data_IF_804283456688
#
_entry.id   IF_804283456688
#
_cell.length_a   1.000
_cell.length_b   1.000
_cell.length_c   1.000
_cell.angle_alpha   90.00
_cell.angle_beta   90.00
_cell.angle_gamma   90.00
#
_symmetry.space_group_name_H-M   'P 1'
#
loop_
_entity.id
_entity.type
_entity.pdbx_description
1 polymer ?
#
# COMPACT_ATOMS: atom_id res chain seq x y z
N UNK A 1 7.96 59.56 21.04
CA UNK A 1 8.33 58.26 20.13
C UNK A 1 7.51 57.60 19.21
N UNK A 2 8.50 57.32 18.31
CA UNK A 2 7.84 56.78 17.05
C UNK A 2 7.86 55.17 17.25
N UNK A 3 6.21 55.08 17.06
CA UNK A 3 6.14 53.51 17.15
C UNK A 3 6.44 53.00 15.84
N UNK A 4 7.85 52.06 15.70
CA UNK A 4 7.76 51.85 14.33
C UNK A 4 6.54 50.85 14.25
N UNK A 5 5.98 51.41 13.03
CA UNK A 5 4.77 50.26 12.49
C UNK A 5 5.33 49.25 11.46
N UNK A 6 5.84 48.39 11.77
CA UNK A 6 5.81 47.25 11.02
C UNK A 6 4.80 46.26 9.98
N UNK A 7 4.75 46.85 9.12
CA UNK A 7 3.76 46.46 8.13
C UNK A 7 3.43 44.40 8.30
N UNK A 8 2.37 44.20 8.63
CA UNK A 8 1.85 43.13 9.16
C UNK A 8 0.36 42.56 8.46
N UNK A 9 0.51 41.45 7.36
CA UNK A 9 -0.85 40.80 7.15
C UNK A 9 -0.78 39.23 7.67
N UNK A 10 -2.44 39.15 7.98
CA UNK A 10 -2.58 37.38 7.96
C UNK A 10 -2.47 36.88 6.49
N UNK A 11 -2.71 35.44 6.45
CA UNK A 11 -2.47 35.05 5.19
C UNK A 11 -3.94 33.63 5.98
N UNK A 12 -4.72 33.21 5.21
CA UNK A 12 -5.73 32.44 5.61
C UNK A 12 -6.19 31.23 4.38
N UNK A 13 -6.20 29.86 4.02
CA UNK A 13 -6.70 28.62 3.70
C UNK A 13 -7.60 27.93 3.83
N UNK A 14 -7.96 27.26 2.70
CA UNK A 14 -9.14 26.69 2.85
C UNK A 14 -8.44 24.71 2.25
N UNK A 15 -8.45 23.77 3.09
CA UNK A 15 -8.01 22.58 3.21
C UNK A 15 -9.38 21.72 2.31
N UNK A 16 -9.12 20.96 1.12
CA UNK A 16 -9.84 20.30 0.87
C UNK A 16 -9.43 18.83 0.63
N UNK A 17 -10.63 17.81 0.26
CA UNK A 17 -9.71 16.67 -0.23
C UNK A 17 -10.95 16.10 -1.16
N UNK A 18 -10.14 16.31 -2.72
CA UNK A 18 -11.03 15.19 -3.92
C UNK A 18 -10.04 14.08 -4.62
N UNK A 19 -10.53 13.06 -5.22
CA UNK A 19 -10.19 11.68 -5.63
C UNK A 19 -10.83 11.98 -7.01
N UNK A 20 -11.61 13.42 -7.50
CA UNK A 20 -11.92 13.23 -8.95
C UNK A 20 -13.33 12.76 -9.53
N UNK A 21 -13.72 12.00 -8.20
CA UNK A 21 -15.22 11.48 -9.03
C UNK A 21 -16.11 12.33 -8.23
N UNK A 22 -16.29 12.78 -7.18
CA UNK A 22 -16.97 13.41 -6.64
C UNK A 22 -17.35 14.75 -6.45
N UNK A 23 -18.53 15.19 -6.45
CA UNK A 23 -19.23 16.48 -6.78
C UNK A 23 -19.02 17.45 -5.86
N UNK A 24 -19.49 17.16 -4.64
CA UNK A 24 -19.07 18.08 -3.38
C UNK A 24 -17.67 17.58 -2.98
N UNK A 25 -16.78 18.78 -2.91
CA UNK A 25 -15.36 18.27 -1.84
C UNK A 25 -15.25 17.99 -0.16
N UNK A 26 -14.74 17.16 0.18
CA UNK A 26 -14.56 17.02 1.51
C UNK A 26 -13.62 18.09 2.06
N UNK A 27 -14.38 18.43 3.25
CA UNK A 27 -13.42 19.51 4.06
C UNK A 27 -12.16 18.56 4.98
N UNK A 28 -11.30 19.73 5.33
CA UNK A 28 -9.98 18.42 5.98
C UNK A 28 -9.65 19.31 7.13
N UNK A 29 -10.24 18.88 8.13
CA UNK A 29 -9.91 19.15 9.81
C UNK A 29 -8.75 18.91 9.81
N UNK A 30 -7.79 19.35 10.97
CA UNK A 30 -6.58 18.83 11.75
C UNK A 30 -5.09 18.68 10.57
N UNK A 31 -5.31 19.33 9.36
CA UNK A 31 -4.04 19.43 8.76
C UNK A 31 -3.49 20.23 9.04
N UNK A 32 -2.18 20.48 10.06
CA UNK A 32 -1.27 20.76 10.54
C UNK A 32 -0.27 21.75 9.50
N UNK A 33 0.27 23.41 10.21
CA UNK A 33 0.78 23.75 9.14
C UNK A 33 2.15 24.58 9.59
N UNK A 34 3.69 24.61 9.37
CA UNK A 34 4.31 25.38 10.26
C UNK A 34 4.70 26.42 9.02
N UNK A 35 5.23 27.50 9.54
CA UNK A 35 5.72 28.80 9.05
C UNK A 35 7.02 29.41 9.42
N UNK A 36 7.77 29.45 8.51
CA UNK A 36 8.89 30.02 8.50
C UNK A 36 9.24 31.13 7.51
N UNK A 37 9.62 31.93 8.01
CA UNK A 37 10.61 33.06 7.45
C UNK A 37 11.88 32.93 7.00
N UNK A 38 11.68 32.72 5.98
CA UNK A 38 12.83 32.42 4.30
C UNK A 38 14.00 32.94 4.69
N UNK A 39 14.07 33.99 5.00
CA UNK A 39 15.83 34.49 5.20
C UNK A 39 15.69 34.35 6.94
N UNK A 40 15.30 33.49 7.72
CA UNK A 40 15.76 33.37 8.72
C UNK A 40 16.43 31.33 8.71
N UNK A 41 15.76 30.84 7.76
CA UNK A 41 16.09 29.29 7.53
C UNK A 41 17.88 29.41 8.13
N UNK A 42 18.36 28.27 8.77
CA UNK A 42 19.23 28.07 8.84
C UNK A 42 20.21 27.51 7.44
N UNK A 43 20.18 26.70 6.59
CA UNK A 43 20.06 26.55 5.29
C UNK A 43 20.17 27.90 4.74
N UNK A 44 19.48 28.96 4.58
CA UNK A 44 19.53 30.30 3.71
C UNK A 44 20.77 30.90 4.27
N UNK A 45 20.87 31.08 5.76
CA UNK A 45 21.74 31.75 6.69
C UNK A 45 23.61 31.21 6.10
N UNK A 46 23.52 30.45 5.79
CA UNK A 46 24.70 29.55 6.08
C UNK A 46 25.00 29.35 4.54
N UNK A 47 24.29 29.24 3.32
CA UNK A 47 24.35 29.80 2.01
C UNK A 47 24.55 28.27 1.42
N UNK A 48 23.98 26.84 2.48
CA UNK A 48 23.84 25.73 1.94
C UNK A 48 22.34 25.44 1.01
N UNK A 49 21.05 26.24 1.81
CA UNK A 49 20.27 26.66 0.80
C UNK A 49 20.35 27.37 -0.32
N UNK A 50 20.12 27.54 -1.48
CA UNK A 50 20.15 28.48 -2.38
C UNK A 50 19.00 28.17 -3.63
N UNK A 51 18.48 29.29 -4.11
CA UNK A 51 17.66 29.39 -5.31
C UNK A 51 17.84 28.24 -6.76
N UNK A 52 17.00 27.15 -6.85
CA UNK A 52 17.58 26.43 -8.07
C UNK A 52 17.46 27.58 -9.20
N UNK A 53 16.67 28.43 -9.22
CA UNK A 53 16.47 28.96 -10.31
C UNK A 53 17.81 30.30 -10.35
N UNK A 54 18.26 30.26 -9.33
CA UNK A 54 19.84 31.18 -9.22
C UNK A 54 18.81 32.88 -8.89
N UNK A 55 17.71 32.64 -8.46
CA UNK A 55 17.49 34.19 -8.78
C UNK A 55 16.28 34.45 -6.99
N UNK A 56 15.53 34.05 -7.06
CA UNK A 56 14.23 33.72 -6.01
C UNK A 56 13.96 32.90 -5.70
N UNK A 57 13.62 32.07 -4.40
CA UNK A 57 13.40 30.82 -3.88
C UNK A 57 11.98 30.68 -4.69
N UNK A 58 11.68 29.33 -4.73
CA UNK A 58 10.35 28.91 -5.21
C UNK A 58 9.78 27.71 -3.82
N UNK A 59 8.43 27.41 -4.38
CA UNK A 59 7.93 25.68 -3.01
C UNK A 59 9.13 24.82 -3.99
N UNK A 60 9.68 24.69 -4.82
CA UNK A 60 10.41 23.54 -5.61
C UNK A 60 11.48 23.49 -4.56
N UNK A 61 12.28 24.78 -4.28
CA UNK A 61 13.60 24.73 -3.58
C UNK A 61 13.13 24.40 -1.53
N UNK A 62 12.05 23.91 -1.33
CA UNK A 62 11.74 23.23 0.22
C UNK A 62 11.21 22.21 0.12
N UNK A 63 11.34 21.47 -1.04
CA UNK A 63 10.30 20.21 -1.08
C UNK A 63 11.16 19.54 -0.13
N UNK A 64 12.39 19.20 -0.36
CA UNK A 64 13.27 18.12 0.24
C UNK A 64 14.42 18.45 1.51
N UNK A 65 13.80 19.79 1.85
CA UNK A 65 14.66 20.68 3.00
C UNK A 65 14.34 20.74 4.30
N UNK A 66 15.30 20.15 4.87
CA UNK A 66 15.14 19.75 6.51
C UNK A 66 14.39 20.96 7.65
N UNK A 67 13.23 21.38 7.81
CA UNK A 67 13.04 22.20 9.11
C UNK A 67 13.12 22.06 9.96
N UNK A 68 13.92 20.39 10.96
CA UNK A 68 13.87 20.08 12.24
C UNK A 68 14.99 21.07 12.90
N UNK A 69 16.07 21.95 12.74
CA UNK A 69 16.49 22.71 13.08
C UNK A 69 15.81 23.69 13.24
N UNK A 70 15.35 24.50 11.92
CA UNK A 70 14.59 26.02 12.26
C UNK A 70 13.71 26.30 13.25
N UNK A 71 13.46 27.78 13.44
CA UNK A 71 12.71 27.91 14.33
C UNK A 71 11.42 28.68 13.30
N UNK A 72 10.17 28.19 13.91
CA UNK A 72 9.23 28.94 13.39
C UNK A 72 9.44 30.41 13.28
N UNK A 73 8.62 31.13 12.59
CA UNK A 73 8.17 32.37 11.97
C UNK A 73 7.72 33.15 13.43
N UNK A 74 8.05 34.55 13.29
CA UNK A 74 7.68 35.14 15.13
C UNK A 74 7.06 36.52 14.92
N UNK A 75 6.24 36.94 15.15
CA UNK A 75 5.85 38.47 15.72
C UNK A 75 5.63 38.69 16.82
N UNK A 76 5.21 39.99 17.03
CA UNK A 76 5.51 41.20 18.39
C UNK A 76 4.53 41.23 18.64
N UNK A 77 3.95 41.29 19.65
CA UNK A 77 2.93 41.96 20.53
C UNK A 77 2.80 42.23 21.91
N UNK A 78 2.92 43.31 22.23
CA UNK A 78 2.69 44.29 23.51
C UNK A 78 4.42 44.00 23.60
N UNK A 79 5.58 44.25 22.74
CA UNK A 79 7.03 44.16 23.25
C UNK A 79 7.66 42.59 23.53
N UNK A 80 6.91 41.74 23.03
CA UNK A 80 6.96 40.21 23.71
C UNK A 80 7.29 39.23 22.14
N UNK A 81 7.96 38.81 22.00
CA UNK A 81 8.46 37.68 20.37
C UNK A 81 7.34 36.72 21.18
N UNK A 82 6.29 36.53 20.21
CA UNK A 82 5.73 35.39 19.94
C UNK A 82 5.90 34.16 18.81
N UNK A 83 6.56 33.08 19.01
CA UNK A 83 6.85 32.34 17.92
C UNK A 83 5.64 31.52 17.29
N UNK A 84 5.25 31.70 16.05
CA UNK A 84 4.44 30.66 15.47
C UNK A 84 3.73 29.44 16.18
N UNK A 85 3.09 28.60 16.82
CA UNK A 85 3.09 27.26 16.83
C UNK A 85 2.63 26.54 15.05
N UNK A 86 2.74 25.38 15.06
CA UNK A 86 1.39 24.89 13.92
C UNK A 86 0.43 24.91 14.11
N UNK A 87 -0.17 25.47 13.13
CA UNK A 87 -1.26 26.21 12.47
C UNK A 87 -2.13 24.64 11.98
N UNK A 88 -3.33 24.69 12.59
CA UNK A 88 -4.23 23.69 12.41
C UNK A 88 -5.37 24.13 11.81
N UNK A 89 -6.09 22.97 10.98
CA UNK A 89 -7.20 23.66 10.10
C UNK A 89 -8.42 23.34 11.16
N UNK A 90 -9.70 23.79 10.81
CA UNK A 90 -11.14 23.67 11.47
C UNK A 90 -11.64 22.44 10.77
N UNK A 91 -12.74 22.43 11.52
CA UNK A 91 -13.68 21.33 10.86
C UNK A 91 -14.55 22.07 9.29
N UNK A 92 -14.13 23.05 9.16
CA UNK A 92 -14.73 23.84 7.59
C UNK A 92 -13.61 23.76 6.77
N UNK A 93 -12.26 22.74 7.01
CA UNK A 93 -10.85 22.92 6.65
C UNK A 93 -10.05 24.56 6.55
N UNK A 94 -11.00 25.31 7.33
CA UNK A 94 -10.07 26.98 7.60
C UNK A 94 -9.22 26.85 8.66
N UNK A 95 -7.79 27.47 8.11
CA UNK A 95 -6.72 28.00 8.61
C UNK A 95 -6.68 29.66 8.16
N UNK A 96 -6.65 30.46 9.54
CA UNK A 96 -6.09 31.93 9.57
C UNK A 96 -4.97 32.03 10.24
N UNK A 97 -3.81 32.43 10.03
CA UNK A 97 -2.53 32.92 10.68
C UNK A 97 -2.48 33.76 11.06
N UNK A 98 -1.49 33.90 12.37
CA UNK A 98 -1.54 35.54 12.93
C UNK A 98 -1.22 36.12 12.09
N UNK A 99 -0.85 37.71 12.47
CA UNK A 99 -0.50 38.76 11.05
C UNK A 99 1.00 39.04 11.32
N UNK A 100 1.57 38.29 10.38
CA UNK A 100 3.35 38.14 10.38
C UNK A 100 3.48 39.17 9.79
N UNK A 101 4.58 39.68 10.46
CA UNK A 101 5.34 40.49 9.43
C UNK A 101 5.67 40.90 7.88
N UNK A 102 6.08 41.72 7.71
CA UNK A 102 6.65 41.96 6.56
C UNK A 102 7.61 40.90 5.89
N UNK A 103 7.75 40.23 5.10
CA UNK A 103 8.43 39.19 4.42
C UNK A 103 8.06 38.13 3.74
N UNK A 104 8.78 37.76 3.25
CA UNK A 104 8.96 36.27 2.37
C UNK A 104 8.85 34.56 3.53
N UNK A 105 8.09 34.02 3.54
CA UNK A 105 7.70 32.82 3.76
C UNK A 105 7.42 31.73 3.22
N UNK A 106 7.78 30.65 3.57
CA UNK A 106 7.84 29.41 3.11
C UNK A 106 6.81 28.28 4.67
N UNK A 107 5.46 27.96 3.86
CA UNK A 107 4.40 27.34 4.94
C UNK A 107 4.59 25.93 4.44
N UNK A 108 4.88 25.03 4.77
CA UNK A 108 4.66 23.39 4.74
C UNK A 108 3.72 22.66 5.84
N UNK A 109 3.43 21.83 4.99
CA UNK A 109 2.12 20.70 5.96
C UNK A 109 2.80 20.05 6.61
N UNK A 110 2.95 20.09 8.15
CA UNK A 110 4.02 19.47 8.78
C UNK A 110 3.03 18.19 9.14
N UNK A 111 1.79 18.37 9.34
CA UNK A 111 0.86 17.39 9.89
C UNK A 111 -0.62 16.91 8.85
N UNK A 112 -0.09 16.04 7.95
CA UNK A 112 -0.95 15.34 7.20
C UNK A 112 -2.04 14.47 7.57
N UNK A 113 -3.42 14.86 7.75
CA UNK A 113 -4.58 13.90 8.08
C UNK A 113 -4.09 12.33 7.72
N UNK A 114 -4.66 11.79 8.27
CA UNK A 114 -5.10 10.06 7.99
C UNK A 114 -5.30 9.92 6.60
N UNK A 115 -4.39 9.23 6.03
CA UNK A 115 -4.73 8.67 4.54
C UNK A 115 -4.95 9.27 3.38
N UNK A 116 -4.55 11.03 3.87
CA UNK A 116 -4.18 11.55 2.78
C UNK A 116 -2.75 11.90 1.86
N UNK A 117 -2.75 12.96 0.96
CA UNK A 117 -0.83 13.19 0.53
C UNK A 117 -1.13 14.65 0.80
N UNK A 118 -0.78 14.44 1.63
CA UNK A 118 0.28 16.20 1.81
C UNK A 118 0.33 16.54 0.60
N UNK A 119 0.51 18.72 0.49
CA UNK A 119 0.78 19.67 -0.41
C UNK A 119 2.27 19.62 -0.22
N UNK A 120 2.94 19.78 -1.84
CA UNK A 120 4.24 20.51 -1.54
C UNK A 120 3.77 21.88 -0.58
N UNK A 121 4.99 22.28 -0.12
CA UNK A 121 5.58 23.59 0.46
C UNK A 121 5.24 24.90 -0.26
N UNK A 122 4.44 25.48 0.29
CA UNK A 122 4.17 27.08 -0.72
C UNK A 122 4.07 28.55 -0.49
N UNK A 123 4.85 29.55 -1.16
CA UNK A 123 5.48 30.68 -0.33
C UNK A 123 3.75 31.68 -0.53
N UNK A 124 4.21 32.11 0.63
CA UNK A 124 3.40 33.29 1.36
C UNK A 124 4.35 34.93 1.12
N UNK A 125 4.06 35.70 0.73
CA UNK A 125 4.71 37.07 0.49
C UNK A 125 3.59 37.82 1.29
N UNK A 126 3.83 38.91 2.73
CA UNK A 126 3.54 39.81 3.42
C UNK A 126 4.76 41.42 2.91
N UNK A 127 3.18 42.08 1.97
CA UNK A 127 4.32 43.31 1.11
C UNK A 127 3.17 44.38 1.96
N UNK A 128 2.46 43.92 2.38
CA UNK A 128 0.77 45.21 3.35
C UNK A 128 0.93 45.30 4.62
N UNK A 129 0.66 46.43 4.69
CA UNK A 129 -0.09 46.65 6.37
C UNK A 129 -1.60 46.60 6.68
N UNK A 130 -2.55 45.51 6.40
CA UNK A 130 -3.59 45.13 6.43
C UNK A 130 -4.30 44.38 8.36
N UNK A 131 -5.42 44.69 8.36
CA UNK A 131 -6.00 43.71 8.93
C UNK A 131 -7.12 43.20 8.76
N UNK A 132 -7.31 42.70 7.28
CA UNK A 132 -7.73 42.36 6.35
C UNK A 132 -6.99 40.78 5.79
N UNK A 133 -7.31 39.63 6.39
CA UNK A 133 -6.59 38.68 5.71
C UNK A 133 -6.07 38.40 4.57
N UNK A 134 -4.94 38.31 3.70
CA UNK A 134 -4.99 37.80 2.43
C UNK A 134 -5.80 37.02 1.78
N UNK A 135 -6.19 37.15 0.78
CA UNK A 135 -7.54 36.12 -0.01
C UNK A 135 -7.39 34.70 0.37
N UNK A 136 -7.90 34.13 0.26
CA UNK A 136 -8.21 32.60 0.65
C UNK A 136 -7.25 31.34 -0.57
N UNK A 137 -6.44 30.91 -0.03
CA UNK A 137 -6.50 29.57 -1.25
C UNK A 137 -6.83 28.54 -0.91
N UNK A 138 -7.01 27.57 -2.01
CA UNK A 138 -7.56 26.45 -1.65
C UNK A 138 -6.06 25.43 -1.83
N UNK A 139 -6.11 24.32 -1.01
CA UNK A 139 -5.63 23.41 -1.01
C UNK A 139 -6.09 21.91 -0.84
N UNK A 140 -5.53 20.85 -1.62
CA UNK A 140 -5.98 19.37 -2.23
C UNK A 140 -5.18 18.43 -1.68
N UNK A 141 -6.12 17.80 -0.22
CA UNK A 141 -5.06 16.88 -0.03
C UNK A 141 -5.99 15.22 -0.57
N UNK A 142 -5.14 15.15 -1.46
CA UNK A 142 -5.85 13.81 -2.34
C UNK A 142 -5.83 12.80 -1.57
N UNK A 143 -7.15 11.55 -1.37
CA UNK A 143 -6.74 10.28 -0.85
C UNK A 143 -5.31 9.55 -1.03
N UNK A 144 -5.09 8.92 0.11
CA UNK A 144 -4.01 8.25 -0.24
C UNK A 144 -4.62 6.58 -0.67
N UNK A 145 -3.95 6.49 -2.49
CA UNK A 145 -4.40 5.26 -2.96
C UNK A 145 -3.32 4.54 -3.51
N UNK A 146 -3.95 3.22 -3.53
CA UNK A 146 -3.07 2.08 -4.10
C UNK A 146 -3.25 0.88 -4.89
N UNK A 147 -2.50 0.74 -5.78
CA UNK A 147 -2.35 -0.36 -6.56
C UNK A 147 -2.55 -1.55 -6.01
N UNK A 148 -3.13 -2.37 -6.37
CA UNK A 148 -2.47 -4.04 -5.66
C UNK A 148 -2.17 -4.78 -6.59
N UNK A 149 -1.22 -5.11 -6.54
CA UNK A 149 -0.27 -6.01 -6.64
C UNK A 149 -0.37 -7.90 -6.43
N UNK A 150 -1.35 -8.28 -6.89
CA UNK A 150 -1.61 -9.66 -6.25
C UNK A 150 -0.79 -10.37 -6.94
N UNK A 151 0.64 -11.46 -6.49
CA UNK A 151 1.15 -12.51 -7.21
C UNK A 151 0.86 -13.95 -6.15
N UNK A 152 1.00 -14.49 -7.22
CA UNK A 152 0.61 -16.09 -6.73
C UNK A 152 1.69 -16.59 -6.90
N UNK A 153 1.74 -17.39 -5.78
CA UNK A 153 3.43 -18.16 -5.61
C UNK A 153 3.12 -19.89 -5.21
N UNK A 154 3.90 -20.36 -5.42
CA UNK A 154 3.60 -21.96 -4.59
C UNK A 154 4.05 -21.77 -3.55
N UNK A 155 3.56 -22.90 -2.53
CA UNK A 155 4.05 -23.10 -1.13
C UNK A 155 5.14 -23.40 -1.05
N UNK A 156 5.32 -24.47 -2.01
CA UNK A 156 6.63 -24.86 -1.44
C UNK A 156 7.90 -24.48 -2.11
N UNK A 157 8.17 -24.04 -3.83
CA UNK A 157 9.41 -23.73 -4.00
C UNK A 157 9.18 -21.99 -3.67
N UNK A 158 8.40 -21.16 -3.58
CA UNK A 158 7.91 -19.69 -2.40
C UNK A 158 8.32 -19.66 -4.62
N UNK A 159 8.40 -20.00 -5.86
CA UNK A 159 8.35 -19.30 -6.83
C UNK A 159 7.03 -18.90 -7.27
N UNK A 160 6.79 -17.60 -8.22
CA UNK A 160 5.38 -16.97 -8.84
C UNK A 160 5.15 -18.66 -9.86
N UNK A 161 3.62 -18.61 -10.11
CA UNK A 161 3.11 -19.53 -10.81
C UNK A 161 2.65 -18.45 -12.26
N UNK A 162 3.33 -19.22 -12.94
CA UNK A 162 3.13 -18.46 -13.96
C UNK A 162 2.00 -19.12 -15.12
N UNK A 163 1.51 -18.38 -16.01
CA UNK A 163 0.44 -18.99 -16.95
C UNK A 163 -0.84 -18.49 -16.90
N UNK A 164 -1.40 -17.38 -16.10
CA UNK A 164 -2.76 -16.70 -16.42
C UNK A 164 -3.76 -17.86 -15.34
N UNK A 165 -2.97 -18.26 -14.35
CA UNK A 165 -4.01 -19.22 -13.84
C UNK A 165 -4.72 -18.62 -12.86
N UNK A 166 -4.82 -17.67 -12.02
CA UNK A 166 -5.51 -17.31 -10.75
C UNK A 166 -6.20 -16.53 -11.27
N UNK A 167 -8.02 -16.83 -10.45
CA UNK A 167 -8.96 -15.35 -10.54
C UNK A 167 -9.00 -14.58 -8.82
N UNK A 168 -9.12 -13.35 -9.41
CA UNK A 168 -9.10 -13.45 -7.86
C UNK A 168 -10.65 -12.03 -7.48
N UNK A 169 -11.29 -12.28 -6.73
CA UNK A 169 -12.59 -11.27 -6.34
C UNK A 169 -11.44 -10.32 -4.81
N UNK A 170 -11.72 -9.09 -4.85
CA UNK A 170 -11.44 -8.14 -3.79
C UNK A 170 -12.79 -7.71 -3.25
N UNK A 171 -13.20 -8.00 -2.01
CA UNK A 171 -14.28 -7.36 -0.78
C UNK A 171 -14.32 -6.85 -0.30
N UNK A 172 -14.03 -5.13 -0.37
CA UNK A 172 -14.16 -4.14 0.47
C UNK A 172 -14.76 -4.58 1.55
N UNK A 173 -14.29 -4.89 3.19
CA UNK A 173 -14.96 -4.71 4.46
C UNK A 173 -15.48 -4.21 4.59
N UNK A 174 -15.03 -2.68 4.34
CA UNK A 174 -15.54 -1.21 5.40
C UNK A 174 -17.16 -0.96 4.19
N UNK A 175 -17.24 -1.19 3.03
CA UNK A 175 -18.04 -0.67 2.09
C UNK A 175 -19.37 -2.34 2.29
N UNK A 176 -18.59 -3.05 2.71
CA UNK A 176 -19.59 -4.64 2.63
C UNK A 176 -20.04 -4.92 1.22
N UNK A 177 -18.99 -4.46 -0.18
CA UNK A 177 -19.24 -5.15 -1.62
C UNK A 177 -17.87 -5.54 -2.51
N UNK A 178 -18.27 -6.34 -3.01
CA UNK A 178 -16.86 -6.78 -3.92
C UNK A 178 -16.62 -5.19 -4.80
N UNK A 179 -15.05 -4.80 -4.52
CA UNK A 179 -14.94 -3.76 -5.81
C UNK A 179 -14.88 -3.85 -7.54
N UNK A 180 -15.62 -3.19 -8.09
CA UNK A 180 -15.32 -2.99 -9.61
C UNK A 180 -14.98 -2.31 -9.98
N UNK A 181 -14.32 -2.51 -10.93
CA UNK A 181 -13.46 -1.37 -11.95
C UNK A 181 -13.48 -1.49 -13.15
N UNK A 182 -13.26 -0.11 -13.64
CA UNK A 182 -13.73 0.46 -14.87
C UNK A 182 -12.24 0.17 -16.01
N UNK A 183 -12.32 -0.94 -16.87
CA UNK A 183 -10.86 -0.60 -17.66
C UNK A 183 -11.50 -0.33 -19.10
N UNK A 184 -10.96 0.53 -19.70
CA UNK A 184 -11.85 1.69 -20.88
C UNK A 184 -10.73 1.29 -21.98
N UNK A 185 -9.91 0.78 -22.22
CA UNK A 185 -9.20 -0.02 -23.15
C UNK A 185 -8.89 -1.32 -23.61
N UNK A 186 -9.33 -1.76 -24.72
CA UNK A 186 -9.92 -1.30 -26.31
C UNK A 186 -11.34 -1.22 -25.61
N UNK A 187 -12.02 -1.84 -25.08
CA UNK A 187 -13.71 -1.20 -24.90
C UNK A 187 -14.03 -1.16 -23.39
N UNK A 188 -14.72 0.02 -22.65
CA UNK A 188 -15.23 0.12 -21.38
C UNK A 188 -15.50 -1.09 -21.26
N UNK A 189 -15.38 -1.47 -20.32
CA UNK A 189 -16.14 -2.75 -19.51
C UNK A 189 -15.96 -2.56 -18.02
N UNK A 190 -16.76 -3.21 -16.74
CA UNK A 190 -16.55 -3.38 -15.30
C UNK A 190 -16.37 -4.62 -15.35
N UNK A 191 -15.03 -4.35 -14.42
CA UNK A 191 -14.31 -5.96 -14.31
C UNK A 191 -14.54 -6.13 -12.50
N UNK A 192 -15.34 -7.39 -11.72
CA UNK A 192 -15.25 -7.81 -10.86
C UNK A 192 -14.21 -8.72 -10.44
N UNK A 193 -13.67 -9.65 -11.55
CA UNK A 193 -13.06 -10.44 -11.18
C UNK A 193 -11.50 -10.29 -12.00
N UNK A 194 -10.37 -10.57 -10.98
CA UNK A 194 -9.22 -9.88 -12.04
C UNK A 194 -8.50 -11.30 -12.03
N UNK A 195 -7.51 -11.03 -13.13
CA UNK A 195 -7.06 -12.53 -13.36
C UNK A 195 -5.33 -12.25 -13.78
N UNK A 196 -4.51 -13.21 -13.12
CA UNK A 196 -2.99 -13.00 -13.17
C UNK A 196 -2.53 -13.06 -14.34
N UNK A 197 -1.50 -12.43 -14.82
CA UNK A 197 -0.91 -12.87 -16.38
C UNK A 197 0.26 -14.10 -16.16
N UNK A 198 0.48 -13.81 -17.07
CA UNK A 198 1.66 -14.75 -17.97
C UNK A 198 3.03 -15.20 -17.19
N UNK A 199 3.14 -13.61 -15.81
CA UNK A 199 4.15 -13.62 -15.03
C UNK A 199 4.01 -13.93 -13.77
N UNK A 200 2.72 -14.44 -13.70
CA UNK A 200 2.02 -15.37 -12.07
C UNK A 200 1.80 -13.33 -11.56
N UNK A 201 1.64 -12.44 -11.77
CA UNK A 201 0.84 -12.09 -10.84
C UNK A 201 -0.83 -10.81 -11.65
N UNK A 202 -0.95 -10.06 -11.08
CA UNK A 202 -1.83 -8.96 -11.67
C UNK A 202 -1.57 -7.81 -10.88
N UNK A 203 -2.42 -6.89 -11.68
CA UNK A 203 -2.16 -5.38 -10.91
C UNK A 203 -3.47 -4.68 -11.43
N UNK A 204 -4.77 -4.24 -9.99
CA UNK A 204 -5.34 -3.86 -10.14
C UNK A 204 -5.32 -2.77 -11.41
N UNK A 205 -6.72 -2.60 -12.17
CA UNK A 205 -7.00 -1.25 -13.00
C UNK A 205 -6.81 -0.14 -12.65
N UNK A 206 -7.48 -0.02 -11.68
CA UNK A 206 -7.29 1.26 -10.92
C UNK A 206 -6.98 1.74 -9.47
N UNK A 207 -6.81 2.63 -9.29
CA UNK A 207 -6.54 2.47 -7.15
C UNK A 207 -7.14 2.39 -6.60
N UNK A 208 -7.25 1.41 -5.04
CA UNK A 208 -8.02 1.28 -3.90
C UNK A 208 -7.27 2.05 -2.67
N UNK A 209 -8.60 2.69 -2.17
CA UNK A 209 -8.51 3.87 -1.25
C UNK A 209 -7.89 3.10 0.12
N UNK A 210 -7.39 3.64 1.15
CA UNK A 210 -6.84 3.11 1.98
C UNK A 210 -8.54 2.39 2.76
N UNK A 211 -8.16 1.44 3.62
CA UNK A 211 -9.06 0.65 4.21
C UNK A 211 -8.68 -0.89 4.24
N UNK A 212 -9.96 -1.41 4.93
CA UNK A 212 -9.80 -2.97 4.78
C UNK A 212 -10.33 -4.10 3.66
N UNK A 213 -9.31 -4.76 2.88
CA UNK A 213 -9.76 -5.55 2.07
C UNK A 213 -9.51 -7.15 2.19
N UNK A 214 -10.51 -7.77 1.69
CA UNK A 214 -10.42 -9.18 1.78
C UNK A 214 -10.20 -9.93 0.35
N UNK A 215 -9.18 -10.60 0.46
CA UNK A 215 -8.52 -11.09 -1.16
C UNK A 215 -9.38 -12.73 -1.45
N UNK A 216 -10.16 -12.68 -2.03
CA UNK A 216 -10.73 -14.20 -2.56
C UNK A 216 -10.39 -15.06 -3.84
N UNK A 217 -9.37 -16.10 -3.31
CA UNK A 217 -9.09 -16.95 -4.94
C UNK A 217 -10.76 -17.67 -5.13
N UNK A 218 -11.08 -16.98 -6.71
CA UNK A 218 -12.27 -17.61 -7.06
C UNK A 218 -11.89 -18.54 -8.17
N UNK A 219 -10.78 -18.98 -8.42
CA UNK A 219 -10.58 -19.99 -10.07
C UNK A 219 -8.66 -20.13 -9.28
N UNK A 220 -8.51 -21.44 -8.80
CA UNK A 220 -6.80 -21.54 -9.23
C UNK A 220 -5.90 -22.30 -10.28
N UNK A 221 -5.10 -22.11 -10.08
CA UNK A 221 -4.31 -22.59 -11.55
C UNK A 221 -4.57 -24.14 -11.66
N UNK A 222 -4.47 -24.43 -12.91
CA UNK A 222 -4.43 -25.72 -13.14
C UNK A 222 -2.97 -26.36 -12.21
N UNK A 223 -3.51 -27.67 -11.50
CA UNK A 223 -2.65 -28.09 -10.70
C UNK A 223 -2.10 -27.91 -9.67
N UNK A 224 -3.15 -26.56 -8.99
CA UNK A 224 -3.08 -26.22 -7.74
C UNK A 224 -3.91 -26.34 -6.78
N UNK A 225 -4.20 -26.12 -5.84
CA UNK A 225 -5.37 -26.12 -4.64
C UNK A 225 -5.57 -25.32 -4.27
N UNK A 226 -7.48 -24.89 -4.38
CA UNK A 226 -7.82 -23.59 -4.27
C UNK A 226 -7.77 -23.03 -2.71
N UNK A 227 -7.84 -21.72 -2.53
CA UNK A 227 -8.26 -21.01 -1.10
C UNK A 227 -9.50 -21.90 -0.84
N UNK A 228 -8.85 -22.76 0.40
CA UNK A 228 -10.49 -22.83 1.28
C UNK A 228 -11.23 -24.13 0.48
N UNK A 229 -10.17 -24.97 -0.19
CA UNK A 229 -10.33 -26.10 -0.26
C UNK A 229 -9.56 -27.30 -0.08
N UNK A 230 -8.37 -27.01 0.71
CA UNK A 230 -7.68 -27.87 1.09
C UNK A 230 -7.77 -28.77 2.40
N UNK A 231 -7.27 -29.92 1.96
CA UNK A 231 -7.12 -31.05 2.41
C UNK A 231 -5.36 -31.49 3.25
N UNK A 232 -5.40 -32.00 4.73
CA UNK A 232 -3.95 -32.52 4.95
C UNK A 232 -4.16 -34.03 5.05
N UNK A 233 -3.01 -35.00 4.54
CA UNK A 233 -2.55 -36.44 4.89
C UNK A 233 -2.18 -36.48 5.96
N UNK A 234 -3.20 -37.16 6.95
CA UNK A 234 -2.65 -37.47 8.74
C UNK A 234 -2.24 -38.76 8.57
N UNK A 235 -1.27 -39.17 8.93
CA UNK A 235 -0.65 -40.53 9.39
C UNK A 235 -0.11 -40.78 10.85
N UNK A 236 -0.93 -41.30 11.76
CA UNK A 236 -0.39 -41.69 13.24
C UNK A 236 -0.70 -40.32 14.06
N UNK A 237 -1.73 -39.48 13.67
CA UNK A 237 -1.93 -38.07 14.10
C UNK A 237 -1.43 -37.24 14.02
N UNK A 238 -0.74 -37.10 13.00
CA UNK A 238 0.84 -36.09 12.20
C UNK A 238 0.25 -36.08 10.77
N UNK A 239 0.67 -34.54 10.50
CA UNK A 239 0.40 -34.47 8.92
C UNK A 239 1.74 -34.54 8.62
N UNK A 240 1.31 -35.25 7.13
CA UNK A 240 2.48 -35.49 6.17
C UNK A 240 2.57 -34.67 5.08
N UNK A 241 4.39 -33.88 5.30
CA UNK A 241 4.16 -33.20 4.41
C UNK A 241 3.77 -33.37 2.72
N UNK A 242 3.98 -32.38 2.00
CA UNK A 242 2.80 -32.93 0.67
C UNK A 242 4.71 -33.06 -0.42
N UNK A 243 5.91 -32.81 -0.24
CA UNK A 243 6.84 -33.45 -0.58
C UNK A 243 7.21 -35.25 -0.06
N UNK A 244 6.47 -35.56 0.42
CA UNK A 244 6.69 -36.80 1.27
C UNK A 244 5.73 -37.58 0.74
N UNK A 245 6.37 -38.93 0.90
CA UNK A 245 5.55 -40.38 0.26
C UNK A 245 5.11 -40.85 1.60
N UNK A 246 3.67 -40.88 2.00
CA UNK A 246 3.31 -41.73 2.88
C UNK A 246 2.63 -43.47 2.39
N UNK A 247 2.76 -44.24 3.49
CA UNK A 247 1.47 -45.88 2.86
C UNK A 247 0.52 -45.99 3.31
N UNK A 248 0.06 -44.81 3.51
CA UNK A 248 -1.42 -44.92 4.10
C UNK A 248 -1.30 -43.32 5.12
N UNK A 249 -2.90 -43.10 5.52
CA UNK A 249 -3.35 -42.15 6.25
C UNK A 249 -4.48 -41.82 5.90
N UNK A 250 -4.80 -40.65 6.41
CA UNK A 250 -6.80 -40.43 6.38
C UNK A 250 -6.55 -38.25 5.76
N UNK A 251 -7.00 -38.03 4.74
CA UNK A 251 -7.37 -36.48 4.36
C UNK A 251 -8.92 -36.19 5.47
N UNK A 252 -7.42 -35.27 5.99
CA UNK A 252 -8.70 -34.45 7.25
C UNK A 252 -9.20 -32.59 6.14
N UNK A 253 -10.19 -31.96 6.43
CA UNK A 253 -10.39 -30.83 6.03
C UNK A 253 -9.38 -29.91 6.65
N UNK A 254 -8.44 -28.97 5.68
CA UNK A 254 -7.38 -28.28 6.38
C UNK A 254 -7.68 -26.81 5.42
N UNK A 255 -9.08 -26.43 5.40
CA UNK A 255 -9.26 -25.36 4.60
C UNK A 255 -8.25 -23.92 5.30
N UNK A 256 -7.85 -23.37 4.27
CA UNK A 256 -7.00 -21.71 4.54
C UNK A 256 -8.26 -20.84 4.40
N UNK A 257 -7.87 -19.42 5.48
CA UNK A 257 -8.69 -18.39 5.01
C UNK A 257 -8.15 -17.54 4.02
N UNK A 258 -8.69 -16.65 3.44
CA UNK A 258 -8.54 -16.22 2.32
C UNK A 258 -7.64 -15.02 2.84
N UNK A 259 -6.75 -14.05 2.31
CA UNK A 259 -6.30 -13.10 2.61
C UNK A 259 -6.75 -11.91 3.16
N UNK A 260 -6.76 -11.19 4.26
CA UNK A 260 -7.34 -9.99 5.15
C UNK A 260 -6.13 -8.57 5.21
N UNK A 261 -6.02 -7.96 4.35
CA UNK A 261 -5.06 -6.75 4.09
C UNK A 261 -5.45 -5.31 4.58
N UNK A 262 -4.84 -4.51 5.71
CA UNK A 262 -5.71 -3.51 5.79
C UNK A 262 -4.52 -2.30 5.22
N UNK A 263 -4.90 -1.26 4.64
CA UNK A 263 -3.94 -0.49 3.93
C UNK A 263 -4.40 0.32 4.43
N UNK A 264 -3.23 1.36 4.78
CA UNK A 264 -3.26 3.02 5.43
C UNK A 264 -2.11 3.62 5.06
N UNK A 265 -1.11 4.99 5.65
CA UNK A 265 -0.40 6.28 5.26
C UNK A 265 1.12 5.02 5.66
N UNK A 266 1.10 3.92 6.46
CA UNK A 266 2.16 3.82 7.15
C UNK A 266 2.22 2.08 6.36
N UNK A 267 1.45 1.67 5.94
CA UNK A 267 1.58 0.50 4.72
C UNK A 267 3.01 0.37 3.44
N UNK A 268 3.66 -0.61 4.19
CA UNK A 268 4.72 -0.70 2.83
C UNK A 268 4.22 -0.65 1.71
N UNK A 269 4.86 -0.39 0.75
CA UNK A 269 4.41 -0.06 -0.87
C UNK A 269 5.84 -0.15 -1.66
N UNK A 270 5.62 -0.09 -2.63
CA UNK A 270 6.52 -0.08 -3.76
C UNK A 270 6.29 1.65 -4.21
N UNK A 271 7.00 2.09 -5.00
CA UNK A 271 6.82 3.46 -5.72
C UNK A 271 7.62 3.40 -7.09
N UNK A 272 6.81 2.60 -8.40
CA UNK A 272 6.71 2.72 -9.97
C UNK A 272 7.81 4.50 -9.93
N UNK A 273 8.86 3.76 -10.58
CA UNK A 273 10.19 5.18 -10.96
C UNK A 273 9.12 6.10 -12.06
N UNK A 274 9.00 5.67 -13.34
CA UNK A 274 8.39 6.25 -13.69
C UNK A 274 6.79 7.15 -13.50
N UNK A 275 6.12 7.02 -13.28
CA UNK A 275 4.59 7.64 -12.73
C UNK A 275 4.17 7.65 -11.57
N UNK A 276 5.25 7.70 -10.43
CA UNK A 276 5.08 7.60 -9.14
C UNK A 276 4.11 6.52 -8.34
N UNK A 277 3.41 5.41 -9.31
CA UNK A 277 2.36 5.21 -8.82
C UNK A 277 2.64 3.80 -7.16
N UNK A 278 1.47 3.99 -6.29
CA UNK A 278 2.08 3.00 -4.76
C UNK A 278 1.57 2.09 -5.45
N UNK A 279 2.33 1.24 -5.23
CA UNK A 279 2.06 -0.13 -5.37
C UNK A 279 2.62 -1.02 -4.14
N UNK A 280 1.06 -1.71 -3.40
CA UNK A 280 1.15 -2.76 -2.52
C UNK A 280 1.07 -4.36 -3.07
N UNK A 281 2.00 -4.95 -2.28
CA UNK A 281 2.63 -6.14 -3.26
C UNK A 281 1.91 -7.35 -1.97
N UNK A 282 0.79 -8.34 -2.86
CA UNK A 282 0.09 -8.83 -2.25
C UNK A 282 0.53 -10.64 -2.55
N UNK A 283 0.95 -11.41 -1.47
CA UNK A 283 1.65 -12.95 -1.89
C UNK A 283 0.47 -13.90 -1.33
N UNK A 284 -0.23 -14.88 -2.62
CA UNK A 284 -1.00 -15.88 -2.41
C UNK A 284 -0.16 -17.01 -3.02
N UNK A 285 -0.31 -17.85 -1.75
CA UNK A 285 0.47 -19.28 -1.41
C UNK A 285 -0.80 -20.36 -1.36
N UNK A 286 -0.41 -21.28 -2.85
CA UNK A 286 -1.02 -22.08 -2.82
C UNK A 286 -0.03 -23.44 -3.12
N UNK A 287 -0.79 -24.98 -2.39
CA UNK A 287 0.28 -26.11 -2.72
C UNK A 287 -0.04 -26.57 -3.75
N UNK A 288 0.40 -27.30 -4.70
CA UNK A 288 0.29 -28.20 -5.45
C UNK A 288 -0.91 -29.25 -5.44
N UNK A 289 -1.85 -29.30 -6.33
CA UNK A 289 -3.07 -30.08 -6.35
C UNK A 289 -1.52 -31.94 -6.52
N UNK A 290 -1.98 -32.47 -4.72
CA UNK A 290 -1.30 -34.04 -4.88
C UNK A 290 -2.48 -34.88 -4.61
N UNK A 291 -2.21 -36.04 -5.44
CA UNK A 291 -3.12 -36.96 -4.91
C UNK A 291 -2.92 -38.15 -4.62
N UNK A 292 -3.64 -38.88 -4.08
CA UNK A 292 -3.38 -40.74 -3.33
C UNK A 292 -3.51 -41.98 -4.37
N UNK A 293 -2.95 -42.90 -4.85
CA UNK A 293 -3.06 -43.74 -5.23
C UNK A 293 -3.39 -44.88 -4.74
N UNK A 294 -4.27 -45.69 -4.57
CA UNK A 294 -5.22 -46.74 -3.92
C UNK A 294 -5.10 -47.79 -4.50
N UNK A 295 -4.34 -48.90 -4.03
CA UNK A 295 -4.25 -50.40 -4.83
C UNK A 295 -5.17 -51.85 -4.35
N UNK A 296 -5.86 -52.31 -5.12
CA UNK A 296 -6.49 -53.33 -4.20
C UNK A 296 -5.84 -54.61 -4.84
N UNK A 297 -5.51 -55.15 -3.89
CA UNK A 297 -4.75 -57.00 -4.53
C UNK A 297 -5.51 -57.91 -3.87
N UNK A 298 -6.50 -58.72 -4.84
CA UNK A 298 -7.14 -60.05 -4.51
C UNK A 298 -6.45 -60.93 -5.15
N UNK A 299 -6.10 -61.79 -4.09
CA UNK A 299 -5.57 -63.24 -4.65
C UNK A 299 -5.07 -64.15 -2.97
N UNK A 300 -4.57 -65.17 -3.27
CA UNK A 300 -4.45 -66.01 -2.62
C UNK A 300 -2.84 -65.52 -1.57
N UNK A 301 -3.03 -65.13 -0.10
CA UNK A 301 -2.09 -65.18 0.43
C UNK A 301 -1.32 -66.19 1.04
N UNK A 302 -0.08 -66.81 0.23
CA UNK A 302 0.79 -67.39 0.21
C UNK A 302 1.75 -67.27 2.03
N UNK A 303 1.83 -68.36 2.57
CA UNK A 303 2.80 -68.15 3.95
C UNK A 303 3.57 -67.79 3.53
N UNK A 304 4.51 -66.73 3.58
CA UNK A 304 6.17 -66.06 3.50
C UNK A 304 5.79 -64.84 2.24
N UNK A 305 4.67 -64.51 2.11
CA UNK A 305 5.16 -63.46 1.18
C UNK A 305 5.25 -62.03 1.73
N UNK A 306 5.08 -61.92 3.13
CA UNK A 306 5.24 -60.92 3.93
C UNK A 306 6.17 -59.70 3.44
N UNK A 307 7.43 -60.62 3.93
CA UNK A 307 8.96 -60.07 3.23
C UNK A 307 8.83 -59.53 1.49
N UNK A 308 8.13 -60.14 0.41
CA UNK A 308 8.07 -59.76 -0.60
C UNK A 308 7.02 -58.49 -0.60
N UNK A 309 6.01 -58.60 0.23
CA UNK A 309 5.19 -57.49 0.32
C UNK A 309 5.50 -55.82 0.36
N UNK A 310 6.54 -55.98 1.47
CA UNK A 310 7.11 -54.80 1.86
C UNK A 310 8.71 -54.72 1.10
N UNK A 311 9.05 -55.44 0.27
CA UNK A 311 10.50 -55.10 -0.94
C UNK A 311 9.58 -54.86 -2.31
N UNK A 312 8.25 -55.04 -2.15
CA UNK A 312 7.70 -54.65 -3.35
C UNK A 312 7.18 -52.81 -3.24
N UNK A 313 6.47 -52.80 -1.93
CA UNK A 313 6.36 -51.47 -0.93
C UNK A 313 7.42 -50.59 -1.24
N UNK A 314 8.62 -51.03 -1.03
CA UNK A 314 9.86 -49.87 -1.00
C UNK A 314 10.05 -49.85 -2.35
N UNK A 315 9.99 -51.18 -3.43
CA UNK A 315 10.66 -50.70 -4.89
C UNK A 315 9.62 -49.55 -5.25
N UNK A 316 7.90 -49.83 -4.78
CA UNK A 316 6.84 -48.64 -5.50
C UNK A 316 7.48 -47.27 -4.82
N UNK A 317 7.37 -47.31 -3.56
CA UNK A 317 8.23 -45.71 -2.51
C UNK A 317 9.17 -45.15 -4.08
N UNK A 318 10.21 -46.11 -3.82
CA UNK A 318 11.33 -45.95 -4.96
C UNK A 318 11.21 -45.45 -6.19
N UNK A 319 10.38 -46.24 -6.47
CA UNK A 319 9.70 -45.57 -8.02
C UNK A 319 8.94 -44.46 -8.09
N UNK A 320 8.20 -44.05 -7.46
CA UNK A 320 7.59 -43.37 -7.21
C UNK A 320 8.13 -42.07 -7.14
N UNK A 321 8.88 -42.15 -5.79
CA UNK A 321 10.07 -40.88 -5.66
C UNK A 321 11.32 -40.22 -6.64
N UNK A 322 11.68 -41.59 -7.50
CA UNK A 322 12.37 -41.59 -8.59
C UNK A 322 11.57 -40.75 -9.92
N UNK A 323 10.48 -40.96 -10.26
CA UNK A 323 9.95 -40.04 -10.58
C UNK A 323 9.10 -39.22 -10.61
N UNK A 324 9.04 -38.96 -8.99
CA UNK A 324 8.59 -37.53 -8.54
C UNK A 324 10.25 -36.51 -9.10
N UNK A 325 11.25 -37.30 -8.36
CA UNK A 325 12.44 -36.35 -9.04
C UNK A 325 12.92 -35.88 -10.07
N UNK A 326 12.83 -36.94 -11.20
CA UNK A 326 12.77 -36.68 -12.39
C UNK A 326 11.80 -35.82 -12.96
N UNK A 327 10.46 -35.74 -12.93
CA UNK A 327 9.54 -34.48 -12.81
C UNK A 327 10.05 -33.29 -12.55
N UNK A 328 10.32 -33.53 -11.10
CA UNK A 328 10.84 -31.83 -10.46
C UNK A 328 12.11 -30.92 -11.66
N UNK A 329 12.88 -32.09 -11.83
CA UNK A 329 14.17 -31.92 -12.77
C UNK A 329 13.72 -30.87 -13.84
N UNK A 330 12.74 -31.28 -14.74
CA UNK A 330 12.33 -30.41 -15.71
C UNK A 330 11.74 -29.36 -15.24
N UNK A 331 10.90 -29.02 -14.32
CA UNK A 331 10.26 -27.53 -13.73
C UNK A 331 11.13 -26.44 -12.77
N UNK A 332 12.39 -26.97 -12.91
CA UNK A 332 13.20 -26.34 -12.66
C UNK A 332 14.39 -25.82 -13.74
#
# INVERSE_FOLDING_TARGET
>A
TVKETVKKQAFQLIKISEDGEQTETELVEGAGFKVFLISELSGVKDGSLKPGNGSYYTPEDFITYDYSKDETASYWENGKKITVPELFTDKKGYLKSPELPYGTYVVFESTVPENLKGIRPFIVQISEDSREPQVWRVFDDRPLQYYFKIVKKDAQTQKPVLDNSAAYKIYDVEAEKYVEMIVRYPKKEVVSVFRTNEEGYLITPEQLKCGTYRIEEVEAPENYVQVGFENALLKDGKEVPLNEVADGGTYQEAKKAPITITVDSDTVHQVEEETGKFIVVIEQYNDEAVGSLTIHKKGEKLSGASKVEEKFLTKMKNGVAGFVNQVSSFFT
#
